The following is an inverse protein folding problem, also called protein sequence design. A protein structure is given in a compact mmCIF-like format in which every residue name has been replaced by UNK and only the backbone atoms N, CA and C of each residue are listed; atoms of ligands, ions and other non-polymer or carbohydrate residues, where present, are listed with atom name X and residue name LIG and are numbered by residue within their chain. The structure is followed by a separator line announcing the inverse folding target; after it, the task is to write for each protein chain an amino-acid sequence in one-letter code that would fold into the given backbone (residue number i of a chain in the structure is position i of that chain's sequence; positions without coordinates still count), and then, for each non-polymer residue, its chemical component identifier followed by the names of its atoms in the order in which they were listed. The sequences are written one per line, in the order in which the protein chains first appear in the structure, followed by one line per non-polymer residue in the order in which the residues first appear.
data_IF_879095223891
#
_entry.id   IF_879095223891
#
_cell.length_a   1.000
_cell.length_b   1.000
_cell.length_c   1.000
_cell.angle_alpha   90.00
_cell.angle_beta   90.00
_cell.angle_gamma   90.00
#
_symmetry.space_group_name_H-M   'P 1'
#
loop_
_entity.id
_entity.type
_entity.pdbx_description
1 polymer ?
#
# COMPACT_ATOMS: atom_id res chain seq x y z
N UNK A 1 -2.87 5.90 -0.99
CA UNK A 1 -2.34 5.61 -2.05
C UNK A 1 -0.96 4.36 -1.85
N UNK A 2 -0.83 3.51 -3.32
CA UNK A 2 -0.02 2.57 -3.28
C UNK A 2 1.05 2.60 -4.94
N UNK A 3 1.53 1.71 -4.37
CA UNK A 3 2.63 1.80 -5.89
C UNK A 3 2.38 0.64 -6.48
N UNK A 4 2.20 1.05 -7.79
CA UNK A 4 1.67 -0.92 -8.50
C UNK A 4 3.17 -1.73 -9.48
N UNK A 5 3.42 -2.23 -10.12
CA UNK A 5 4.17 -2.73 -10.33
C UNK A 5 4.25 -2.55 -11.98
N UNK A 6 4.87 -2.04 -12.84
CA UNK A 6 4.55 -2.35 -14.12
C UNK A 6 5.01 -2.69 -15.21
N UNK A 7 6.36 -3.83 -14.43
CA UNK A 7 6.80 -4.77 -15.74
C UNK A 7 6.18 -5.76 -16.35
N UNK A 8 5.33 -6.41 -16.12
CA UNK A 8 4.33 -7.21 -16.55
C UNK A 8 2.94 -6.66 -17.30
N UNK A 9 3.17 -5.12 -17.38
CA UNK A 9 1.99 -4.19 -17.80
C UNK A 9 2.22 -3.07 -18.91
N UNK A 10 3.14 -2.84 -19.48
CA UNK A 10 3.54 -2.55 -20.19
C UNK A 10 3.36 -2.98 -21.56
N UNK A 11 2.75 -2.29 -22.67
CA UNK A 11 2.61 -2.58 -23.90
C UNK A 11 3.18 -4.53 -24.66
N UNK A 12 4.75 -4.29 -23.53
CA UNK A 12 5.84 -5.74 -23.82
C UNK A 12 6.36 -5.41 -22.25
N UNK A 13 6.18 -6.93 -21.93
CA UNK A 13 6.71 -6.96 -20.35
C UNK A 13 7.71 -6.64 -20.39
N UNK A 14 8.56 -5.98 -19.69
CA UNK A 14 9.91 -5.65 -19.10
C UNK A 14 10.60 -7.05 -18.39
N UNK A 15 11.48 -7.39 -18.40
CA UNK A 15 12.11 -8.29 -18.24
C UNK A 15 12.51 -8.59 -16.88
N UNK A 16 12.43 -9.70 -15.83
CA UNK A 16 12.54 -9.84 -14.62
C UNK A 16 14.03 -9.75 -13.97
N UNK A 17 14.53 -9.72 -14.37
CA UNK A 17 15.84 -8.99 -14.09
C UNK A 17 16.54 -7.77 -14.90
N UNK A 18 15.47 -6.82 -14.76
CA UNK A 18 15.87 -5.24 -15.14
C UNK A 18 16.01 -4.62 -14.23
N UNK A 19 17.09 -4.23 -13.79
CA UNK A 19 17.84 -3.34 -12.94
C UNK A 19 17.32 -1.95 -12.71
N UNK A 20 16.25 -1.20 -12.39
CA UNK A 20 15.61 0.16 -12.51
C UNK A 20 14.20 0.21 -11.57
N UNK A 21 13.59 1.40 -11.74
CA UNK A 21 12.55 1.47 -11.40
C UNK A 21 11.44 0.96 -12.19
N UNK A 22 10.25 0.61 -12.41
CA UNK A 22 9.39 0.31 -13.17
C UNK A 22 8.13 0.05 -12.36
N UNK A 23 7.61 1.35 -11.81
CA UNK A 23 6.78 1.18 -10.26
C UNK A 23 5.71 3.11 -10.88
N UNK A 24 4.42 2.87 -10.78
CA UNK A 24 4.11 3.94 -10.75
C UNK A 24 2.75 4.00 -9.69
N UNK A 25 2.88 4.96 -8.91
CA UNK A 25 2.10 5.77 -7.66
C UNK A 25 0.36 5.85 -8.52
N UNK A 26 -0.35 4.86 -7.43
CA UNK A 26 -1.93 4.75 -8.08
C UNK A 26 -2.43 5.54 -6.75
N UNK A 27 -3.16 6.15 -7.12
CA UNK A 27 -4.04 6.90 -5.79
C UNK A 27 -5.72 7.18 -5.66
N UNK A 28 -6.40 6.64 -4.38
CA UNK A 28 -7.90 6.54 -4.46
C UNK A 28 -8.16 8.05 -3.82
N UNK A 29 -8.42 9.55 -4.54
CA UNK A 29 -8.78 10.54 -4.03
C UNK A 29 -9.92 11.17 -4.24
N UNK A 30 -10.73 11.96 -3.12
CA UNK A 30 -11.52 12.68 -3.32
C UNK A 30 -12.81 12.19 -2.47
N UNK A 31 -12.54 11.13 -1.98
CA UNK A 31 -13.42 10.31 -0.94
C UNK A 31 -13.44 10.91 0.53
N UNK A 32 -14.26 11.14 1.13
CA UNK A 32 -14.88 11.77 2.32
C UNK A 32 -14.65 10.64 3.25
N UNK A 33 -13.91 10.96 3.98
CA UNK A 33 -13.77 10.35 5.57
C UNK A 33 -15.01 9.12 5.95
N UNK A 34 -16.14 9.82 6.44
CA UNK A 34 -17.34 8.92 6.66
C UNK A 34 -17.61 8.11 4.73
N UNK A 35 -17.05 8.08 4.33
CA UNK A 35 -17.22 6.91 3.22
C UNK A 35 -16.62 5.49 3.69
N UNK A 36 -15.42 5.88 4.27
CA UNK A 36 -14.73 4.74 4.61
C UNK A 36 -14.77 4.22 6.18
N UNK A 37 -15.56 5.13 7.01
CA UNK A 37 -15.85 5.01 8.36
C UNK A 37 -17.51 4.17 8.68
N UNK A 38 -18.03 4.13 9.70
CA UNK A 38 -19.12 3.42 9.96
C UNK A 38 -19.17 1.56 9.61
N UNK A 39 -20.57 1.30 9.76
CA UNK A 39 -20.84 -0.54 9.23
C UNK A 39 -20.36 -0.59 8.18
N UNK A 40 -20.94 0.17 6.88
CA UNK A 40 -20.76 -0.49 5.82
C UNK A 40 -19.01 0.75 4.67
N UNK A 41 -18.34 0.87 6.12
CA UNK A 41 -16.92 1.86 5.61
C UNK A 41 -16.19 0.45 5.11
N UNK A 42 -15.36 -0.40 5.68
CA UNK A 42 -15.16 -1.72 5.39
C UNK A 42 -15.30 -1.94 4.33
N UNK A 43 -16.66 -2.01 3.18
CA UNK A 43 -17.06 -2.87 1.99
C UNK A 43 -17.14 -1.68 1.18
N UNK A 44 -16.82 -0.47 1.32
CA UNK A 44 -17.27 0.85 0.65
C UNK A 44 -15.48 0.89 0.36
N UNK A 45 -14.47 0.72 1.29
CA UNK A 45 -13.34 0.87 0.98
C UNK A 45 -12.45 -0.06 0.15
N UNK A 46 -13.07 -1.59 0.40
CA UNK A 46 -12.68 -2.78 -0.87
C UNK A 46 -13.31 -2.51 -2.05
N UNK A 47 -14.11 -1.79 -2.03
CA UNK A 47 -15.03 -1.62 -3.57
C UNK A 47 -13.96 -0.58 -4.14
N UNK A 48 -13.70 0.56 -3.62
CA UNK A 48 -12.72 1.80 -3.63
C UNK A 48 -11.55 1.45 -4.34
N UNK A 49 -10.81 0.39 -3.82
CA UNK A 49 -9.29 -0.25 -3.68
C UNK A 49 -9.36 -1.46 -4.64
N UNK A 50 -10.56 -2.10 -4.90
CA UNK A 50 -10.64 -3.06 -5.93
C UNK A 50 -11.06 -2.61 -7.18
N UNK A 51 -11.83 -1.54 -7.56
CA UNK A 51 -12.13 -0.62 -8.52
C UNK A 51 -10.32 -0.28 -9.53
N UNK A 52 -10.08 0.52 -8.28
CA UNK A 52 -8.64 0.70 -8.35
C UNK A 52 -7.94 0.20 -8.76
N UNK A 53 -7.38 -0.80 -8.00
CA UNK A 53 -6.30 -2.18 -8.23
C UNK A 53 -6.77 -2.25 -9.93
N UNK A 54 -8.14 -2.82 -10.20
CA UNK A 54 -8.83 -3.37 -11.42
C UNK A 54 -8.51 -2.38 -12.45
N UNK A 55 -8.46 -1.35 -11.90
CA UNK A 55 -8.03 -0.25 -13.52
C UNK A 55 -6.75 -0.20 -13.68
N UNK A 56 -5.85 -0.68 -12.92
CA UNK A 56 -4.76 -1.15 -13.21
C UNK A 56 -3.82 -1.64 -14.26
N UNK A 57 -3.58 -0.74 -15.44
CA UNK A 57 -3.18 -1.73 -16.71
C UNK A 57 -4.53 -2.08 -17.88
N UNK A 58 -5.47 -1.34 -17.64
CA UNK A 58 -6.31 -1.11 -18.39
C UNK A 58 -6.23 0.30 -19.18
N UNK A 59 -5.70 1.41 -18.39
CA UNK A 59 -5.26 2.63 -19.29
C UNK A 59 -3.99 2.43 -19.16
N UNK A 60 -3.43 3.33 -20.49
CA UNK A 60 -1.93 3.63 -20.55
C UNK A 60 -1.50 4.26 -19.59
N UNK A 61 0.34 4.23 -19.50
CA UNK A 61 0.77 5.07 -18.33
C UNK A 61 0.86 6.37 -18.69
N UNK A 62 0.15 6.72 -19.26
CA UNK A 62 0.63 8.58 -19.44
C UNK A 62 -0.80 8.94 -18.75
N UNK A 63 -2.07 8.07 -19.40
CA UNK A 63 -3.33 8.29 -18.63
C UNK A 63 -3.13 8.18 -17.22
N UNK A 64 -2.47 7.22 -16.85
CA UNK A 64 -2.46 6.94 -15.26
C UNK A 64 -1.58 8.04 -14.58
N UNK A 65 -0.52 8.64 -15.20
CA UNK A 65 -0.09 9.59 -14.78
C UNK A 65 -0.52 10.72 -14.58
N UNK A 66 -1.54 11.00 -15.53
CA UNK A 66 -2.75 12.46 -15.37
C UNK A 66 -3.29 12.29 -14.55
N UNK A 67 -3.76 11.08 -14.18
CA UNK A 67 -4.79 10.54 -12.94
C UNK A 67 -4.52 10.80 -11.52
N UNK A 68 -3.10 10.50 -11.33
CA UNK A 68 -2.57 10.86 -10.24
C UNK A 68 -2.02 12.13 -10.02
N UNK A 69 -1.67 12.87 -10.97
CA UNK A 69 -1.73 14.73 -11.33
C UNK A 69 -2.32 15.56 -10.66
N UNK A 70 -3.25 15.25 -11.68
CA UNK A 70 -5.01 15.65 -11.47
C UNK A 70 -5.37 15.63 -10.14
N UNK A 71 -5.20 14.22 -9.24
CA UNK A 71 -5.73 13.82 -7.58
C UNK A 71 -5.28 13.99 -7.00
N UNK A 72 -3.46 14.75 -7.20
CA UNK A 72 -2.81 14.88 -6.28
C UNK A 72 -2.86 16.96 -5.87
N UNK A 73 -3.17 17.27 -7.07
CA UNK A 73 -3.51 18.57 -7.54
C UNK A 73 -4.76 18.78 -6.64
N UNK A 74 -5.71 18.14 -6.58
CA UNK A 74 -6.89 18.61 -5.73
C UNK A 74 -6.69 18.43 -4.33
N UNK A 75 -5.90 17.52 -3.89
CA UNK A 75 -5.80 17.42 -2.25
C UNK A 75 -5.90 18.88 -1.52
N UNK A 76 -6.47 19.39 -0.66
CA UNK A 76 -6.66 20.39 0.26
C UNK A 76 -6.22 20.18 1.47
N UNK A 77 -4.68 21.20 1.59
CA UNK A 77 -4.17 21.30 2.67
C UNK A 77 -4.60 20.74 4.16
N UNK A 78 -4.45 19.89 4.93
CA UNK A 78 -4.93 19.36 5.97
C UNK A 78 -5.99 17.86 5.74
N UNK A 79 -6.04 18.04 4.96
CA UNK A 79 -6.32 16.30 3.55
C UNK A 79 -5.73 15.04 4.84
N UNK A 80 -6.09 14.49 5.23
CA UNK A 80 -5.85 12.93 5.59
C UNK A 80 -5.67 12.23 4.56
N UNK A 81 -4.20 11.77 4.28
CA UNK A 81 -3.13 10.88 3.11
C UNK A 81 -2.91 9.80 3.90
N UNK A 82 -2.42 8.50 3.33
CA UNK A 82 -2.14 7.40 3.59
C UNK A 82 -1.94 6.71 2.52
N UNK A 83 -0.40 6.45 2.92
CA UNK A 83 -0.06 5.27 1.43
C UNK A 83 0.93 4.30 1.83
N UNK A 84 0.89 3.23 1.28
CA UNK A 84 1.51 1.64 1.13
C UNK A 84 3.05 1.97 1.34
N UNK A 85 3.81 1.12 2.06
CA UNK A 85 4.88 1.01 1.13
C UNK A 85 5.12 -0.87 1.61
N UNK A 86 6.25 -0.96 0.48
CA UNK A 86 6.17 -2.81 0.49
C UNK A 86 5.24 -3.79 -0.04
N UNK A 87 5.46 -5.24 -0.22
CA UNK A 87 4.43 -6.18 -0.82
C UNK A 87 4.46 -7.17 0.16
N UNK A 88 3.56 -7.86 0.14
CA UNK A 88 3.74 -8.93 0.26
C UNK A 88 4.47 -10.17 -0.40
N UNK A 89 4.54 -9.65 -1.56
CA UNK A 89 5.70 -10.35 -2.82
C UNK A 89 7.32 -10.37 -2.75
N UNK A 90 7.65 -9.58 -2.05
CA UNK A 90 9.00 -9.05 -1.93
C UNK A 90 9.76 -9.89 -1.32
N UNK A 91 9.66 -11.22 -0.48
CA UNK A 91 10.21 -12.44 -0.07
C UNK A 91 11.10 -11.86 0.97
N UNK A 92 11.14 -10.30 1.60
CA UNK A 92 11.97 -10.13 2.66
C UNK A 92 12.29 -11.28 3.72
N UNK A 93 11.82 -12.27 3.79
CA UNK A 93 12.10 -13.15 4.81
C UNK A 93 12.74 -14.65 4.44
N UNK A 94 12.75 -14.58 2.62
CA UNK A 94 13.40 -15.52 2.16
C UNK A 94 14.97 -15.45 1.86
N UNK A 95 15.76 -14.08 2.86
CA UNK A 95 17.03 -13.68 2.98
C UNK A 95 17.56 -14.10 4.20
N UNK A 96 18.56 -15.35 3.67
CA UNK A 96 19.20 -16.11 4.55
C UNK A 96 20.84 -16.49 3.80
N UNK A 97 21.61 -15.72 5.11
CA UNK A 97 22.84 -15.16 4.65
C UNK A 97 24.05 -16.12 4.93
N UNK A 98 23.08 -17.51 5.77
CA UNK A 98 23.81 -19.13 6.46
C UNK A 98 23.39 -18.64 8.04
N UNK A 99 22.58 -18.06 8.24
CA UNK A 99 22.37 -18.34 9.89
C UNK A 99 20.98 -18.31 10.05
N UNK A 100 20.12 -18.73 9.02
CA UNK A 100 18.54 -18.79 9.39
C UNK A 100 18.10 -17.60 8.49
N UNK A 101 17.01 -17.55 8.38
CA UNK A 101 15.83 -16.29 7.90
C UNK A 101 15.87 -15.57 8.93
N UNK A 102 15.66 -14.42 8.64
CA UNK A 102 15.28 -13.04 9.36
C UNK A 102 14.02 -13.47 10.51
N UNK A 103 14.11 -12.80 11.40
CA UNK A 103 13.22 -13.08 12.52
C UNK A 103 12.07 -12.26 12.55
N UNK A 104 12.10 -10.37 11.86
CA UNK A 104 11.43 -9.62 11.67
C UNK A 104 12.35 -9.01 10.35
N UNK A 105 11.22 -8.23 9.92
CA UNK A 105 11.49 -7.54 8.91
C UNK A 105 10.92 -5.69 8.91
N UNK A 106 11.38 -5.08 9.24
CA UNK A 106 10.27 -3.42 9.36
C UNK A 106 10.86 -2.56 8.28
N UNK A 107 10.04 -1.59 7.92
CA UNK A 107 10.62 -0.47 7.05
C UNK A 107 10.47 0.46 7.98
N UNK A 108 11.44 0.91 8.28
CA UNK A 108 11.57 2.06 9.42
C UNK A 108 11.83 3.51 8.57
N UNK A 109 11.29 3.79 7.74
CA UNK A 109 11.30 4.87 6.55
C UNK A 109 10.31 5.58 6.78
N UNK A 110 9.00 4.45 7.03
CA UNK A 110 7.10 4.96 7.66
C UNK A 110 7.18 5.99 8.56
N UNK A 111 8.84 6.28 9.91
CA UNK A 111 8.24 7.13 10.31
C UNK A 111 8.48 8.28 10.40
N UNK A 112 8.81 8.65 8.75
CA UNK A 112 8.82 10.20 8.35
C UNK A 112 7.39 10.70 7.52
N UNK A 113 7.27 9.67 7.03
CA UNK A 113 5.69 9.38 5.89
C UNK A 113 4.45 8.66 6.98
N UNK A 114 3.13 9.51 6.20
CA UNK A 114 2.06 8.90 6.69
C UNK A 114 2.08 7.71 5.72
N UNK A 115 2.67 6.61 6.29
CA UNK A 115 2.31 5.58 5.38
C UNK A 115 2.31 4.45 6.76
N UNK A 116 2.15 2.96 6.35
CA UNK A 116 2.27 1.81 6.60
C UNK A 116 2.89 0.94 5.70
N UNK A 117 3.31 0.06 6.29
CA UNK A 117 4.49 -1.12 5.83
C UNK A 117 3.27 -2.36 5.57
N UNK A 118 3.74 -2.86 4.22
CA UNK A 118 2.94 -4.43 4.15
C UNK A 118 3.85 -5.26 3.76
N UNK A 119 3.94 -6.45 4.71
CA UNK A 119 5.16 -7.30 3.93
C UNK A 119 4.13 -8.92 4.16
N UNK A 120 4.90 -9.84 3.50
CA UNK A 120 4.95 -11.24 3.58
C UNK A 120 4.94 -11.83 5.06
N UNK A 121 3.89 -13.08 5.83
CA UNK A 121 3.90 -13.27 7.08
C UNK A 121 4.96 -14.48 7.02
N UNK A 122 5.95 -14.23 8.22
CA UNK A 122 7.49 -15.03 7.93
C UNK A 122 7.06 -16.53 8.30
N UNK A 123 6.42 -17.37 8.60
CA UNK A 123 6.18 -18.73 8.90
C UNK A 123 5.15 -19.07 8.07
N UNK A 124 3.95 -18.52 7.66
CA UNK A 124 2.99 -19.64 7.82
C UNK A 124 3.05 -18.98 6.05
N UNK A 125 2.17 -19.56 5.21
CA UNK A 125 1.81 -19.57 3.87
C UNK A 125 0.12 -18.84 4.05
N UNK A 126 0.77 -17.24 3.42
CA UNK A 126 -0.75 -16.21 3.37
C UNK A 126 -0.72 -15.98 4.71
N UNK A 127 -1.35 -14.57 4.26
CA UNK A 127 -1.54 -13.53 5.58
C UNK A 127 -0.23 -12.57 5.18
N UNK A 128 -0.26 -11.12 6.02
CA UNK A 128 0.41 -10.16 5.70
C UNK A 128 0.44 -9.40 7.21
N UNK A 129 1.72 -8.92 7.21
CA UNK A 129 2.42 -8.19 8.35
C UNK A 129 2.19 -6.43 8.05
N UNK A 130 1.63 -5.91 9.03
CA UNK A 130 1.59 -4.18 8.89
C UNK A 130 2.11 -3.42 9.73
N UNK A 131 3.02 -2.81 9.42
CA UNK A 131 3.89 -2.07 10.52
C UNK A 131 3.63 -0.57 10.52
N UNK A 132 3.20 0.02 11.60
CA UNK A 132 2.70 0.69 11.89
C UNK A 132 3.84 2.32 12.80
N UNK A 133 4.08 2.88 12.66
CA UNK A 133 4.76 3.87 13.00
C UNK A 133 3.51 5.03 13.60
N UNK A 134 3.14 5.47 14.55
CA UNK A 134 2.01 6.42 15.22
C UNK A 134 2.07 6.99 16.19
N UNK A 135 2.20 7.67 16.69
CA UNK A 135 1.98 8.82 18.02
C UNK A 135 1.07 8.09 18.95
N UNK A 136 2.04 7.83 19.89
CA UNK A 136 1.16 7.08 21.25
C UNK A 136 -0.69 6.79 21.23
N UNK A 137 -0.85 8.07 21.40
CA UNK A 137 -2.83 7.80 22.19
C UNK A 137 -3.38 7.66 20.41
N UNK A 138 -2.96 7.90 19.41
CA UNK A 138 -3.31 6.92 17.96
C UNK A 138 -2.66 6.14 17.81
N UNK A 139 -1.63 5.00 18.42
CA UNK A 139 -1.79 3.90 18.22
C UNK A 139 -2.48 2.71 19.22
N UNK A 140 -2.76 3.79 20.55
CA UNK A 140 -3.60 3.28 21.29
C UNK A 140 -5.07 3.00 21.26
N UNK A 141 -5.45 3.66 20.23
CA UNK A 141 -6.74 4.29 19.37
C UNK A 141 -6.44 2.73 17.96
N UNK A 142 -6.01 2.97 17.97
CA UNK A 142 -5.82 1.86 16.33
C UNK A 142 -5.51 0.78 16.92
N UNK A 143 -4.97 0.39 18.21
CA UNK A 143 -5.11 -1.06 18.47
C UNK A 143 -6.71 -2.01 19.39
N UNK A 144 -7.06 -0.74 19.78
CA UNK A 144 -8.59 -0.63 19.86
C UNK A 144 -9.73 -0.78 18.90
N UNK A 145 -9.57 -0.06 17.87
CA UNK A 145 -10.44 -0.52 16.36
C UNK A 145 -9.79 -1.71 15.84
N UNK A 146 -9.15 -1.64 16.14
CA UNK A 146 -8.50 -3.18 15.16
C UNK A 146 -8.53 -4.60 15.68
N UNK A 147 -8.76 -4.21 16.94
CA UNK A 147 -8.85 -5.58 17.81
C UNK A 147 -10.56 -6.00 17.97
N UNK A 148 -11.28 -4.79 17.90
CA UNK A 148 -12.68 -4.69 17.86
C UNK A 148 -13.76 -5.05 16.83
N UNK A 149 -13.24 -4.55 15.66
CA UNK A 149 -13.16 -4.55 14.29
C UNK A 149 -12.50 -5.77 13.31
N UNK A 150 -12.24 -6.86 14.06
CA UNK A 150 -12.32 -8.19 13.27
C UNK A 150 -13.25 -9.59 14.43
#
# INVERSE_FOLDING_TARGET
MYAADFRNRLGSPVPESYFGSCVLSVGCFGHKAGVVSGEDGFVNAVEIISDSVGGVGTLDVEALCELYIDGTMRVEPGTQTVSIVGSNRFGLYQSDFGWGKPVSCETVSIDRNEAFSMSERRDESGGVEIGLCLKKGEMDLFIDLFQNGL
#
